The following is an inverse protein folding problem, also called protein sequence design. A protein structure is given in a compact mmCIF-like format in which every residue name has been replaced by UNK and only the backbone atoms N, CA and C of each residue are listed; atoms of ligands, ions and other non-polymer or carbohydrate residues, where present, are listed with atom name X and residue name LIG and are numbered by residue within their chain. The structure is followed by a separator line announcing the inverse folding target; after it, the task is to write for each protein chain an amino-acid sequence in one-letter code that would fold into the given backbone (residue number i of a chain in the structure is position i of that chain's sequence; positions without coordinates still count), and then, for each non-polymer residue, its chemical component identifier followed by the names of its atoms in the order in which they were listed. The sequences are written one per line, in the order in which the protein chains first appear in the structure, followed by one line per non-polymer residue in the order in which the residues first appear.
data_IF_096093983213
#
_entry.id   IF_096093983213
#
_cell.length_a   1.000
_cell.length_b   1.000
_cell.length_c   1.000
_cell.angle_alpha   90.00
_cell.angle_beta   90.00
_cell.angle_gamma   90.00
#
_symmetry.space_group_name_H-M   'P 1'
#
loop_
_entity.id
_entity.type
_entity.pdbx_description
1 polymer ?
#
# COMPACT_ATOMS: atom_id res chain seq x y z
N UNK A 1 8.55 33.25 17.49
CA UNK A 1 7.65 31.66 18.08
C UNK A 1 7.27 31.72 16.21
N UNK A 2 8.33 31.32 15.34
CA UNK A 2 8.01 30.70 13.96
C UNK A 2 7.56 29.19 13.86
N UNK A 3 6.89 29.29 13.21
CA UNK A 3 6.31 27.55 13.01
C UNK A 3 7.47 27.29 11.99
N UNK A 4 8.30 26.07 12.38
CA UNK A 4 9.21 25.61 11.49
C UNK A 4 8.71 25.20 10.20
N UNK A 5 9.46 25.33 9.19
CA UNK A 5 8.94 25.56 7.85
C UNK A 5 8.29 24.08 7.49
N UNK A 6 6.88 24.24 6.78
CA UNK A 6 5.75 23.40 6.57
C UNK A 6 6.48 22.54 5.13
N UNK A 7 6.52 21.44 5.10
CA UNK A 7 6.62 20.99 3.53
C UNK A 7 6.42 21.96 2.44
N UNK A 8 7.14 22.78 1.60
CA UNK A 8 6.98 23.55 0.73
C UNK A 8 6.23 23.37 -0.37
N UNK A 9 5.08 23.84 -1.18
CA UNK A 9 4.28 23.74 -1.52
C UNK A 9 5.06 23.44 -3.16
N UNK A 10 6.44 23.60 -3.61
CA UNK A 10 7.26 23.50 -4.65
C UNK A 10 7.64 22.00 -4.49
N UNK A 11 8.07 21.71 -3.27
CA UNK A 11 8.64 20.42 -3.14
C UNK A 11 7.43 19.32 -3.54
N UNK A 12 6.08 19.85 -3.57
CA UNK A 12 4.84 18.80 -3.72
C UNK A 12 4.63 18.97 -5.20
N UNK A 13 4.79 19.99 -6.14
CA UNK A 13 4.68 20.71 -7.18
C UNK A 13 6.02 19.56 -8.17
N UNK A 14 7.34 19.11 -7.22
CA UNK A 14 8.95 18.93 -7.95
C UNK A 14 7.82 17.17 -7.53
N UNK A 15 7.46 16.38 -7.11
CA UNK A 15 6.53 15.13 -6.87
C UNK A 15 6.08 15.31 -8.01
N UNK A 16 5.54 16.36 -8.32
CA UNK A 16 4.25 16.01 -9.47
C UNK A 16 4.84 16.85 -10.68
N UNK A 17 6.15 17.18 -10.83
CA UNK A 17 6.71 17.68 -11.95
C UNK A 17 7.49 16.24 -12.80
N UNK A 18 7.74 15.41 -12.13
CA UNK A 18 8.55 14.04 -12.78
C UNK A 18 7.02 13.19 -13.45
N UNK A 19 5.75 13.41 -12.95
CA UNK A 19 4.94 12.24 -13.01
C UNK A 19 3.15 12.97 -12.02
N UNK A 20 2.10 12.15 -12.46
CA UNK A 20 0.93 12.33 -11.68
C UNK A 20 1.21 11.48 -10.47
N UNK A 21 0.91 12.47 -9.30
CA UNK A 21 1.33 11.84 -7.94
C UNK A 21 0.25 10.72 -7.66
N UNK A 22 0.06 8.99 -7.14
CA UNK A 22 -0.91 8.47 -6.80
C UNK A 22 -1.24 8.34 -5.29
N UNK A 23 0.30 7.80 -4.90
CA UNK A 23 0.34 8.32 -3.33
C UNK A 23 1.23 8.24 -2.16
N UNK A 24 0.87 8.92 -1.08
CA UNK A 24 1.77 9.49 -0.23
C UNK A 24 2.06 8.63 1.28
N UNK A 25 2.96 8.84 1.85
CA UNK A 25 2.92 8.04 3.18
C UNK A 25 3.99 7.89 3.39
N UNK A 26 4.50 8.54 5.27
CA UNK A 26 5.38 8.16 5.71
C UNK A 26 6.45 6.85 5.89
N UNK A 27 7.64 6.54 5.77
CA UNK A 27 8.55 5.32 6.12
C UNK A 27 8.35 5.56 7.57
N UNK A 28 9.26 4.21 8.14
CA UNK A 28 9.32 4.01 9.55
C UNK A 28 10.40 4.94 9.82
N UNK A 29 11.36 5.64 9.32
CA UNK A 29 12.55 6.03 9.92
C UNK A 29 12.43 7.59 9.53
N UNK A 30 10.94 7.83 9.19
CA UNK A 30 10.05 9.51 9.29
C UNK A 30 10.50 9.97 7.60
N UNK A 31 11.08 8.92 6.73
CA UNK A 31 10.94 9.73 5.38
C UNK A 31 9.65 9.79 4.68
N UNK A 32 9.52 10.63 3.77
CA UNK A 32 8.65 10.70 3.23
C UNK A 32 8.48 10.29 1.74
N UNK A 33 7.52 9.04 1.64
CA UNK A 33 7.52 8.32 0.19
C UNK A 33 6.44 9.02 -0.27
N UNK A 34 7.01 8.87 -2.08
CA UNK A 34 5.91 9.26 -2.84
C UNK A 34 5.99 8.05 -4.02
N UNK A 35 4.78 7.94 -4.62
CA UNK A 35 4.49 6.80 -5.51
C UNK A 35 3.78 8.14 -6.58
N UNK A 36 4.39 7.54 -7.87
CA UNK A 36 3.74 7.98 -9.35
C UNK A 36 2.97 7.09 -10.00
N UNK A 37 2.77 7.62 -11.23
CA UNK A 37 1.58 6.50 -11.83
C UNK A 37 1.82 5.97 -12.77
N UNK A 38 3.50 6.27 -13.16
CA UNK A 38 4.68 5.46 -14.01
C UNK A 38 5.41 4.63 -13.13
N UNK A 39 5.15 4.24 -11.92
CA UNK A 39 5.98 3.29 -10.91
C UNK A 39 7.29 3.73 -10.26
N UNK A 40 7.44 5.08 -10.58
CA UNK A 40 8.21 6.00 -9.87
C UNK A 40 7.93 5.72 -8.53
N UNK A 41 9.23 5.67 -7.62
CA UNK A 41 8.96 5.76 -6.06
C UNK A 41 10.10 6.71 -5.41
N UNK A 42 9.68 8.19 -5.10
CA UNK A 42 10.60 8.93 -4.52
C UNK A 42 10.61 8.52 -3.53
N UNK A 43 11.75 9.13 -2.72
CA UNK A 43 12.21 9.18 -1.28
C UNK A 43 12.43 10.20 -0.83
N UNK A 44 11.88 11.25 0.34
CA UNK A 44 13.00 12.49 0.76
C UNK A 44 12.66 12.10 2.39
N UNK A 45 13.67 12.72 3.01
CA UNK A 45 13.89 13.29 4.55
C UNK A 45 12.56 13.78 5.39
N UNK A 46 12.90 14.05 6.14
CA UNK A 46 11.86 14.79 7.70
C UNK A 46 11.80 15.99 7.05
N UNK A 47 12.67 16.76 6.61
CA UNK A 47 12.93 18.27 6.32
C UNK A 47 12.33 18.41 4.71
N UNK A 48 12.30 17.13 3.66
CA UNK A 48 11.70 17.78 2.26
C UNK A 48 13.14 17.27 1.22
N UNK A 49 14.42 17.22 2.01
CA UNK A 49 15.15 16.71 1.01
C UNK A 49 15.66 15.95 0.39
N UNK A 50 15.17 15.33 -0.94
CA UNK A 50 15.30 14.28 -1.59
C UNK A 50 16.50 13.31 -1.08
N UNK A 51 16.24 12.15 -0.86
CA UNK A 51 17.38 10.83 -1.11
C UNK A 51 18.01 10.05 -2.07
N UNK A 52 16.62 9.70 -2.89
CA UNK A 52 16.93 8.35 -3.76
C UNK A 52 15.31 8.12 -4.49
N UNK A 53 15.13 7.61 -5.18
CA UNK A 53 14.11 7.09 -6.32
C UNK A 53 14.46 5.93 -7.30
N UNK A 54 13.59 5.20 -6.90
CA UNK A 54 13.63 3.79 -7.78
C UNK A 54 12.09 3.19 -8.44
N UNK A 55 11.98 2.51 -9.27
CA UNK A 55 11.10 2.41 -9.76
C UNK A 55 10.75 1.09 -10.01
N UNK A 56 9.25 0.90 -9.93
CA UNK A 56 8.52 -0.59 -9.75
C UNK A 56 8.91 -1.54 -11.09
N UNK A 57 9.53 -1.49 -11.88
CA UNK A 57 9.96 -2.03 -13.08
C UNK A 57 9.60 -1.66 -14.06
N UNK A 58 9.51 -2.45 -15.72
CA UNK A 58 9.39 -1.96 -16.70
C UNK A 58 8.06 -2.36 -17.51
N UNK A 59 7.17 -2.95 -16.74
CA UNK A 59 5.63 -3.38 -16.92
C UNK A 59 4.85 -2.62 -16.13
N UNK A 60 5.36 -2.38 -15.18
CA UNK A 60 4.61 -0.99 -14.37
C UNK A 60 4.38 0.29 -15.16
N UNK A 61 5.71 0.52 -15.37
CA UNK A 61 5.98 1.73 -16.32
C UNK A 61 5.04 1.50 -17.77
N UNK A 62 4.86 0.49 -18.22
CA UNK A 62 3.87 0.67 -19.36
C UNK A 62 2.70 0.46 -19.42
N UNK A 63 2.29 -0.25 -18.40
CA UNK A 63 0.47 -0.64 -17.72
C UNK A 63 0.18 0.79 -16.88
N UNK A 64 1.04 1.35 -16.31
CA UNK A 64 0.94 2.27 -15.30
C UNK A 64 -0.17 1.67 -13.84
N UNK A 65 -0.01 2.67 -12.53
CA UNK A 65 -0.59 2.13 -11.34
C UNK A 65 -1.77 2.40 -11.22
N UNK A 66 -2.96 1.54 -10.67
CA UNK A 66 -4.09 1.99 -10.50
C UNK A 66 -4.01 2.51 -8.61
N UNK A 67 -3.15 1.59 -7.75
CA UNK A 67 -3.73 2.11 -7.01
C UNK A 67 -2.46 1.59 -6.25
N UNK A 68 -1.75 2.27 -5.05
CA UNK A 68 -0.60 1.74 -4.42
C UNK A 68 -1.02 1.38 -2.66
N UNK A 69 -0.45 1.09 -2.36
CA UNK A 69 -0.08 1.16 -0.79
C UNK A 69 0.86 0.99 0.00
N UNK A 70 1.59 2.36 0.87
CA UNK A 70 2.56 2.08 1.39
C UNK A 70 2.43 1.71 2.74
N UNK A 71 3.23 0.32 3.35
CA UNK A 71 2.95 -0.21 4.62
C UNK A 71 4.93 -0.62 5.03
N UNK A 72 4.28 -0.24 6.66
CA UNK A 72 5.34 -0.74 7.48
C UNK A 72 5.18 -1.64 8.10
N UNK A 73 6.83 -2.11 9.04
CA UNK A 73 7.10 -3.28 9.55
C UNK A 73 7.63 -2.97 11.15
N UNK A 74 8.03 -3.73 11.87
CA UNK A 74 9.38 -3.13 12.94
C UNK A 74 10.29 -2.84 12.67
N UNK A 75 10.36 -3.94 11.33
CA UNK A 75 12.27 -3.55 10.38
C UNK A 75 12.01 -2.41 9.56
N UNK A 76 11.21 -2.89 8.57
CA UNK A 76 11.11 -2.21 7.19
C UNK A 76 10.02 -1.38 6.30
N UNK A 77 10.48 -0.46 5.87
CA UNK A 77 8.64 -0.02 5.16
C UNK A 77 9.08 -0.35 3.63
N UNK A 78 7.96 -0.68 3.18
CA UNK A 78 7.59 -1.50 1.75
C UNK A 78 6.80 -0.80 1.10
N UNK A 79 6.37 -0.84 -0.31
CA UNK A 79 5.30 -0.07 -1.31
C UNK A 79 5.03 -1.32 -2.50
N UNK A 80 3.65 -1.55 -1.97
CA UNK A 80 2.82 -2.57 -2.86
C UNK A 80 2.07 -1.64 -4.06
N UNK A 81 1.83 -2.20 -5.18
CA UNK A 81 0.93 -1.48 -6.71
C UNK A 81 0.39 -2.43 -6.98
N UNK A 82 -1.09 -2.00 -7.23
CA UNK A 82 -1.52 -2.90 -8.81
C UNK A 82 -1.80 -1.79 -9.86
N UNK A 83 -1.48 -2.53 -10.97
CA UNK A 83 -1.04 -2.18 -12.14
C UNK A 83 -2.39 -2.24 -12.28
N UNK A 84 -2.45 -1.25 -13.62
CA UNK A 84 -4.13 -1.62 -13.92
C UNK A 84 -4.14 -2.63 -14.84
N UNK A 85 -3.31 -3.66 -15.11
CA UNK A 85 -3.43 -4.51 -16.00
C UNK A 85 -3.46 -5.87 -14.49
N UNK A 86 -3.84 -5.55 -13.73
CA UNK A 86 -4.45 -6.44 -12.26
C UNK A 86 -3.35 -7.56 -11.84
N UNK A 87 -2.18 -7.03 -11.92
CA UNK A 87 -0.96 -7.53 -11.37
C UNK A 87 -0.68 -6.76 -10.04
N UNK A 88 0.06 -7.30 -9.24
CA UNK A 88 0.43 -6.89 -8.00
C UNK A 88 2.33 -6.77 -7.98
N UNK A 89 2.84 -5.57 -7.63
CA UNK A 89 3.88 -5.73 -7.83
C UNK A 89 4.49 -5.04 -6.02
N UNK A 90 5.45 -5.66 -5.32
CA UNK A 90 6.11 -5.42 -4.68
C UNK A 90 7.50 -5.00 -3.85
N UNK A 91 7.65 -3.50 -3.24
CA UNK A 91 9.42 -3.78 -2.61
C UNK A 91 9.21 -3.58 -1.04
N UNK A 92 9.82 -4.53 -0.26
CA UNK A 92 9.61 -5.15 1.11
C UNK A 92 10.51 -4.04 1.55
N UNK A 93 11.80 -3.41 1.19
CA UNK A 93 12.35 -2.58 1.94
C UNK A 93 12.72 -1.25 0.52
N UNK A 94 12.18 -0.09 1.15
CA UNK A 94 12.26 0.73 -0.06
C UNK A 94 14.05 1.43 -0.23
N UNK A 95 15.21 1.18 1.06
CA UNK A 95 16.00 1.25 0.51
C UNK A 95 17.02 0.21 0.46
N UNK A 96 16.56 -0.88 0.08
CA UNK A 96 17.48 -1.72 -0.93
C UNK A 96 15.90 -2.00 -1.80
N UNK A 97 15.90 -1.73 -2.77
CA UNK A 97 14.67 -1.71 -3.56
C UNK A 97 14.72 -3.16 -4.66
N UNK A 98 14.03 -4.31 -4.54
CA UNK A 98 14.05 -5.47 -5.24
C UNK A 98 12.61 -5.69 -5.14
N UNK A 99 12.28 -5.08 -6.62
CA UNK A 99 10.66 -5.68 -7.12
C UNK A 99 10.04 -7.10 -7.19
N UNK A 100 9.06 -7.87 -6.51
CA UNK A 100 8.80 -8.61 -6.80
C UNK A 100 7.40 -8.73 -7.33
N UNK A 101 7.17 -9.53 -8.59
CA UNK A 101 5.51 -9.49 -8.70
C UNK A 101 5.06 -11.15 -8.44
N UNK A 102 3.89 -10.35 -7.62
CA UNK A 102 2.52 -11.56 -7.20
C UNK A 102 2.29 -12.45 -8.34
N UNK A 103 1.64 -13.07 -7.96
CA UNK A 103 0.87 -14.25 -9.30
C UNK A 103 -0.56 -13.69 -9.37
N UNK A 104 -0.30 -13.95 -10.63
CA UNK A 104 -1.31 -12.66 -11.83
C UNK A 104 -2.64 -13.38 -11.00
N UNK A 105 -3.71 -12.42 -10.89
CA UNK A 105 -4.62 -12.26 -10.48
C UNK A 105 -5.68 -12.97 -11.57
N UNK A 106 -6.75 -13.97 -11.51
CA UNK A 106 -7.38 -14.70 -12.32
C UNK A 106 -8.73 -13.43 -13.07
N UNK A 107 -8.81 -13.05 -14.62
CA UNK A 107 -9.75 -12.32 -14.49
C UNK A 107 -11.14 -12.12 -13.92
N UNK A 108 -11.04 -10.56 -14.21
CA UNK A 108 -12.44 -9.57 -13.65
C UNK A 108 -11.82 -8.46 -13.17
N UNK A 109 -12.75 -7.60 -12.54
CA UNK A 109 -12.37 -6.56 -11.43
C UNK A 109 -12.19 -6.53 -10.41
N UNK A 110 -10.79 -6.08 -10.15
CA UNK A 110 -10.33 -5.77 -8.58
C UNK A 110 -11.24 -4.76 -7.82
N UNK A 111 -11.65 -5.05 -7.08
CA UNK A 111 -12.83 -4.17 -6.19
C UNK A 111 -12.03 -3.48 -5.55
N UNK A 112 -11.35 -4.06 -4.48
CA UNK A 112 -9.92 -3.53 -3.50
C UNK A 112 -9.09 -4.67 -3.09
N UNK A 113 -8.31 -4.14 -2.40
CA UNK A 113 -7.23 -4.82 -1.94
C UNK A 113 -6.26 -4.17 -0.86
N UNK A 114 -5.92 -5.05 0.54
CA UNK A 114 -4.65 -4.75 1.10
C UNK A 114 -3.37 -5.94 1.15
N UNK A 115 -2.62 -5.25 1.62
CA UNK A 115 -1.35 -5.98 1.72
C UNK A 115 -1.84 -6.34 3.72
N UNK A 116 -1.55 -7.39 3.36
CA UNK A 116 -1.54 -8.51 4.74
C UNK A 116 0.28 -9.23 5.19
N UNK A 117 0.65 -8.76 6.09
CA UNK A 117 1.74 -9.15 6.67
C UNK A 117 1.69 -10.00 7.60
N UNK A 118 1.72 -11.60 7.71
CA UNK A 118 2.60 -12.25 8.57
C UNK A 118 4.05 -12.31 8.86
N UNK A 119 4.26 -12.33 10.14
CA UNK A 119 5.60 -12.63 10.67
C UNK A 119 6.46 -12.75 9.30
N UNK A 120 6.87 -13.67 8.83
CA UNK A 120 7.79 -13.62 7.19
C UNK A 120 7.54 -13.64 6.04
N UNK A 121 5.74 -13.52 5.96
CA UNK A 121 5.56 -13.63 4.88
C UNK A 121 4.56 -12.11 4.73
N UNK A 122 4.72 -11.25 3.31
CA UNK A 122 3.77 -10.57 3.25
C UNK A 122 2.76 -11.07 1.80
N UNK A 123 1.63 -10.78 2.34
CA UNK A 123 0.73 -11.33 1.34
C UNK A 123 0.05 -10.24 0.74
N UNK A 124 -1.12 -10.37 -0.30
CA UNK A 124 -2.04 -9.70 -0.56
C UNK A 124 -3.38 -10.32 -0.44
N UNK A 125 -4.43 -9.83 0.04
CA UNK A 125 -5.65 -9.70 -0.02
C UNK A 125 -6.25 -9.17 -0.88
N UNK A 126 -6.85 -10.04 -1.49
CA UNK A 126 -8.07 -9.38 -3.53
C UNK A 126 -8.74 -9.83 -2.67
N UNK A 127 -10.03 -8.47 -2.92
CA UNK A 127 -11.36 -8.94 -3.47
C UNK A 127 -11.72 -8.68 -4.91
N UNK A 128 -12.61 -9.92 -5.52
CA UNK A 128 -13.02 -9.73 -7.10
C UNK A 128 -14.17 -10.46 -6.34
N UNK A 129 -15.73 -9.42 -6.68
CA UNK A 129 -16.54 -10.00 -7.30
C UNK A 129 -17.43 -10.36 -5.71
N UNK A 130 -17.62 -12.14 -5.71
CA UNK A 130 -17.91 -12.38 -4.31
C UNK A 130 -16.47 -13.45 -3.91
N UNK A 131 -15.64 -13.52 -4.39
CA UNK A 131 -14.36 -13.96 -3.93
C UNK A 131 -13.33 -13.14 -3.25
N UNK A 132 -12.75 -13.99 -2.24
CA UNK A 132 -11.69 -13.23 -1.77
C UNK A 132 -9.87 -14.02 -2.04
N UNK A 133 -9.13 -13.62 -2.69
CA UNK A 133 -7.87 -14.27 -2.98
C UNK A 133 -6.91 -13.77 -2.06
N UNK A 134 -6.25 -14.67 -1.85
CA UNK A 134 -4.97 -14.60 -1.03
C UNK A 134 -3.55 -14.88 -1.97
N UNK A 135 -2.73 -13.95 -2.36
CA UNK A 135 -1.81 -13.53 -3.12
C UNK A 135 -0.48 -13.96 -2.16
N UNK A 136 0.38 -14.97 -2.25
CA UNK A 136 1.68 -15.11 -1.71
C UNK A 136 2.61 -15.36 -2.71
N UNK A 137 4.21 -14.55 -2.35
CA UNK A 137 4.96 -14.18 -3.09
C UNK A 137 5.21 -15.56 -3.48
N UNK A 138 5.73 -16.27 -2.45
CA UNK A 138 6.11 -17.97 -2.72
C UNK A 138 5.86 -18.98 -3.40
N UNK A 139 3.93 -18.96 -3.51
CA UNK A 139 3.27 -19.81 -3.87
C UNK A 139 2.63 -19.13 -5.41
N UNK A 140 3.20 -19.98 -6.22
CA UNK A 140 3.03 -19.52 -7.91
C UNK A 140 1.40 -19.37 -8.26
N UNK A 141 0.50 -19.63 -7.46
CA UNK A 141 -1.06 -19.73 -7.22
C UNK A 141 -1.90 -18.52 -6.48
N UNK A 142 -2.76 -17.87 -6.73
CA UNK A 142 -3.90 -17.21 -6.10
C UNK A 142 -4.17 -18.53 -5.20
N UNK A 143 -4.31 -18.25 -3.55
CA UNK A 143 -4.88 -19.43 -2.94
C UNK A 143 -6.89 -18.89 -3.07
N UNK A 144 -7.95 -19.63 -3.38
CA UNK A 144 -9.14 -19.24 -3.13
C UNK A 144 -9.38 -19.06 -1.82
N UNK A 145 -9.75 -17.99 -0.74
CA UNK A 145 -9.92 -17.94 -0.14
C UNK A 145 -11.62 -18.21 0.18
N UNK A 146 -12.13 -19.52 0.58
CA UNK A 146 -13.12 -20.35 0.66
C UNK A 146 -13.84 -18.93 2.11
N UNK A 147 -14.12 -18.12 2.31
CA UNK A 147 -14.76 -17.70 3.29
C UNK A 147 -15.60 -18.62 4.09
N UNK A 148 -15.88 -20.12 4.13
CA UNK A 148 -16.80 -20.52 5.12
C UNK A 148 -16.44 -19.31 6.61
N UNK A 149 -17.62 -18.39 6.51
CA UNK A 149 -18.03 -17.36 7.73
C UNK A 149 -16.97 -18.12 9.10
N UNK A 150 -15.78 -17.92 9.50
CA UNK A 150 -15.90 -17.88 11.12
C UNK A 150 -16.87 -17.16 11.69
N UNK A 151 -18.08 -17.67 11.92
CA UNK A 151 -19.17 -16.57 12.88
C UNK A 151 -18.85 -15.65 13.15
N UNK A 152 -19.79 -14.51 13.53
CA UNK A 152 -18.87 -13.17 13.94
C UNK A 152 -17.68 -12.76 14.28
N UNK A 153 -17.41 -11.96 13.42
CA UNK A 153 -16.07 -10.81 13.69
C UNK A 153 -16.36 -10.21 15.01
N UNK A 154 -17.60 -10.57 14.99
CA UNK A 154 -17.70 -9.72 16.75
C UNK A 154 -16.90 -10.44 17.81
N UNK A 155 -16.98 -11.91 18.28
CA UNK A 155 -16.49 -12.75 18.70
C UNK A 155 -15.29 -12.33 19.50
N UNK A 156 -14.74 -12.32 17.96
CA UNK A 156 -13.35 -12.85 17.80
C UNK A 156 -12.47 -12.07 17.94
N UNK A 157 -12.61 -10.52 17.29
CA UNK A 157 -11.61 -9.79 17.43
C UNK A 157 -12.53 -8.25 17.61
N UNK A 158 -13.57 -8.28 18.74
CA UNK A 158 -13.82 -7.09 19.12
C UNK A 158 -13.32 -7.18 20.80
N UNK A 159 -12.71 -6.76 21.11
CA UNK A 159 -12.46 -6.95 22.91
C UNK A 159 -12.96 -5.69 23.54
N UNK A 160 -14.13 -5.03 22.74
CA UNK A 160 -14.99 -4.23 23.36
C UNK A 160 -15.84 -4.16 22.72
N UNK A 161 -17.28 -4.79 22.88
CA UNK A 161 -18.57 -4.48 22.55
C UNK A 161 -18.93 -3.27 23.47
N UNK A 162 -19.27 -2.31 22.67
CA UNK A 162 -19.19 -0.95 23.67
C UNK A 162 -20.82 -0.84 23.94
N UNK A 163 -21.64 -2.34 23.51
CA UNK A 163 -23.27 -2.40 23.49
C UNK A 163 -23.87 -1.09 23.02
N UNK A 164 -23.68 0.22 22.75
CA UNK A 164 -23.93 1.68 22.30
C UNK A 164 -24.32 1.52 20.81
N UNK A 165 -25.13 1.58 20.07
CA UNK A 165 -25.95 1.70 18.87
C UNK A 165 -25.76 3.62 18.90
N UNK A 166 -25.58 4.43 19.71
CA UNK A 166 -25.60 6.11 19.93
C UNK A 166 -24.94 6.47 18.91
N UNK A 167 -25.14 7.23 18.21
CA UNK A 167 -24.60 8.40 17.27
C UNK A 167 -23.08 8.83 18.40
N UNK A 168 -22.31 8.96 18.53
CA UNK A 168 -20.99 10.18 19.03
C UNK A 168 -21.65 11.65 18.78
N UNK A 169 -22.18 12.01 20.71
CA UNK A 169 -22.49 13.26 20.35
C UNK A 169 -21.29 13.92 20.34
N UNK A 170 -21.03 15.12 19.16
CA UNK A 170 -19.97 16.08 19.00
C UNK A 170 -19.74 16.99 20.67
N UNK A 171 -18.78 17.35 21.13
CA UNK A 171 -18.24 17.97 22.19
C UNK A 171 -18.44 19.36 21.79
N UNK A 172 -19.28 20.05 22.69
CA UNK A 172 -18.94 21.63 21.93
C UNK A 172 -17.80 22.25 23.14
#
# INVERSE_FOLDING_TARGET
MEWGGGINLGDFMVAAAHGFLLSLGWSRSEDLVCVQEDGAVSIYDMFGTYQHTFNMGQEVKDTHIQSAQIFTSHRETGVAILSKSNRIFMVSNIYEPKTRKYPDIPGGVVECWCVVREERHTNVLVSQGRDLLLLNHIEQRPQPLLWIGSSDIRIKYCEYDAKSQVKPKQLA
#
